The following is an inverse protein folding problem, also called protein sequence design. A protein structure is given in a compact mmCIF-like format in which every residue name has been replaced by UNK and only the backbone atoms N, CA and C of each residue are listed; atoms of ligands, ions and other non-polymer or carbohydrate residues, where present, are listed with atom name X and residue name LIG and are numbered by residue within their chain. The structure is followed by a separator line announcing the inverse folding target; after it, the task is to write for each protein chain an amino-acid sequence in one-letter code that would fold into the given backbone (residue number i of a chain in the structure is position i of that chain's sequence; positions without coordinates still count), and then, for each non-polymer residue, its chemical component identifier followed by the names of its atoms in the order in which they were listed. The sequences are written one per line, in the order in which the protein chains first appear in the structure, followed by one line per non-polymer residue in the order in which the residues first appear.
data_IF_236673310251
#
_entry.id   IF_236673310251
#
_cell.length_a   1.000
_cell.length_b   1.000
_cell.length_c   1.000
_cell.angle_alpha   90.00
_cell.angle_beta   90.00
_cell.angle_gamma   90.00
#
_symmetry.space_group_name_H-M   'P 1'
#
loop_
_entity.id
_entity.type
_entity.pdbx_description
1 polymer ?
#
# COMPACT_ATOMS: atom_id res chain seq x y z
N UNK A 1 -0.84 -2.19 11.57
CA UNK A 1 -0.07 -2.53 10.19
C UNK A 1 0.23 -3.82 9.85
N UNK A 2 0.74 -3.79 8.76
CA UNK A 2 0.67 -5.02 8.24
C UNK A 2 2.00 -5.79 9.10
N UNK A 3 2.91 -5.39 9.58
CA UNK A 3 3.74 -5.61 10.16
C UNK A 3 3.21 -6.45 11.31
N UNK A 4 2.17 -5.32 11.85
CA UNK A 4 1.46 -6.08 13.52
C UNK A 4 0.67 -7.20 13.04
N UNK A 5 -0.07 -7.37 11.91
CA UNK A 5 -0.80 -8.72 11.21
C UNK A 5 0.14 -9.44 11.04
N UNK A 6 1.57 -9.57 10.84
CA UNK A 6 2.60 -10.71 11.22
C UNK A 6 2.98 -11.27 12.16
N UNK A 7 3.54 -10.16 13.04
CA UNK A 7 3.53 -10.41 14.42
C UNK A 7 2.05 -11.07 15.36
N UNK A 8 0.82 -10.50 14.85
CA UNK A 8 0.41 -11.20 15.26
C UNK A 8 0.00 -12.88 15.06
N UNK A 9 0.24 -12.96 13.91
CA UNK A 9 0.35 -14.69 13.27
C UNK A 9 1.45 -15.15 13.65
N UNK A 10 2.74 -14.58 13.65
CA UNK A 10 3.76 -15.78 14.64
C UNK A 10 3.14 -16.03 16.03
N UNK A 11 2.53 -15.36 16.65
CA UNK A 11 1.94 -16.08 17.80
C UNK A 11 0.74 -16.89 18.12
N UNK A 12 0.35 -17.06 16.80
CA UNK A 12 -0.92 -17.79 17.24
C UNK A 12 -0.35 -19.42 16.94
N UNK A 13 -1.12 -20.60 17.55
CA UNK A 13 -0.83 -21.83 17.08
C UNK A 13 -0.22 -21.99 16.18
N UNK A 14 0.29 -22.83 15.58
CA UNK A 14 1.49 -22.73 14.09
C UNK A 14 1.75 -21.95 13.27
N UNK A 15 2.13 -20.72 14.32
CA UNK A 15 2.20 -19.49 13.69
C UNK A 15 3.31 -19.25 12.82
N UNK A 16 4.52 -20.22 13.13
CA UNK A 16 5.61 -20.21 12.22
C UNK A 16 5.27 -20.93 11.08
N UNK A 17 4.70 -21.54 10.65
CA UNK A 17 4.71 -22.33 9.40
C UNK A 17 3.10 -21.44 8.92
N UNK A 18 2.37 -20.83 9.90
CA UNK A 18 1.73 -19.79 8.46
C UNK A 18 2.08 -18.59 8.08
N UNK A 19 3.24 -18.28 9.06
CA UNK A 19 4.04 -17.02 8.55
C UNK A 19 5.14 -17.30 7.38
N UNK A 20 5.69 -18.43 7.34
CA UNK A 20 5.98 -19.65 5.80
C UNK A 20 5.49 -19.29 4.67
N UNK A 21 4.45 -19.79 5.45
CA UNK A 21 3.57 -20.04 4.13
C UNK A 21 3.10 -18.70 3.45
N UNK A 22 3.00 -17.65 4.22
CA UNK A 22 2.50 -16.40 3.89
C UNK A 22 3.72 -15.32 3.22
N UNK A 23 4.99 -15.84 4.09
CA UNK A 23 5.93 -14.80 3.03
C UNK A 23 6.40 -15.97 2.08
N UNK A 24 6.72 -17.33 1.55
CA UNK A 24 6.03 -18.18 0.80
C UNK A 24 5.53 -16.73 -0.70
N UNK A 25 4.12 -17.05 -0.53
CA UNK A 25 3.03 -16.46 -1.33
C UNK A 25 3.19 -15.07 -1.35
N UNK A 26 3.97 -14.11 -0.42
CA UNK A 26 4.49 -13.10 -0.91
C UNK A 26 5.18 -12.50 -1.81
N UNK A 27 6.28 -13.72 -1.72
CA UNK A 27 7.68 -13.70 -3.08
C UNK A 27 6.94 -13.98 -4.20
N UNK A 28 5.98 -15.38 -4.66
CA UNK A 28 5.44 -15.65 -5.34
C UNK A 28 4.95 -14.19 -6.27
N UNK A 29 3.71 -13.90 -5.12
CA UNK A 29 3.46 -12.46 -5.58
C UNK A 29 4.21 -11.39 -6.18
N UNK A 30 5.11 -11.21 -5.69
CA UNK A 30 6.36 -10.44 -5.75
C UNK A 30 6.77 -10.91 -7.68
N UNK A 31 7.12 -11.88 -7.34
CA UNK A 31 7.74 -12.40 -8.86
C UNK A 31 6.73 -12.36 -10.01
N UNK A 32 6.16 -12.61 -9.70
CA UNK A 32 4.24 -12.42 -10.75
C UNK A 32 4.43 -11.02 -10.74
N UNK A 33 4.10 -9.70 -9.87
CA UNK A 33 4.24 -8.41 -10.59
C UNK A 33 5.65 -7.84 -11.00
N UNK A 34 6.52 -8.37 -10.96
CA UNK A 34 7.92 -7.79 -11.53
C UNK A 34 7.38 -8.23 -12.98
N UNK A 35 7.80 -9.88 -13.27
CA UNK A 35 7.41 -10.71 -14.22
C UNK A 35 6.62 -9.32 -15.65
N UNK A 36 5.45 -9.32 -14.50
CA UNK A 36 4.07 -8.60 -15.69
C UNK A 36 4.46 -7.52 -15.93
N UNK A 37 4.78 -6.71 -14.59
CA UNK A 37 5.53 -5.56 -14.93
C UNK A 37 6.74 -4.97 -15.87
N UNK A 38 7.30 -5.64 -16.13
CA UNK A 38 8.39 -5.46 -16.86
C UNK A 38 8.05 -6.12 -17.94
N UNK A 39 7.43 -7.81 -18.53
CA UNK A 39 7.51 -7.94 -19.82
C UNK A 39 5.91 -7.88 -20.27
N UNK A 40 4.90 -6.92 -19.52
CA UNK A 40 3.51 -6.57 -20.25
C UNK A 40 2.42 -7.81 -20.62
N UNK A 41 2.39 -8.82 -19.38
CA UNK A 41 1.84 -9.59 -19.75
C UNK A 41 0.08 -9.45 -19.64
N UNK A 42 -0.23 -8.47 -19.13
CA UNK A 42 -1.48 -7.93 -18.83
C UNK A 42 -1.74 -7.39 -20.08
N UNK A 43 -0.88 -7.13 -21.49
CA UNK A 43 -1.12 -5.80 -22.18
C UNK A 43 -1.37 -4.75 -21.84
N UNK A 44 -0.92 -4.29 -21.04
CA UNK A 44 -1.08 -2.41 -21.09
C UNK A 44 -1.28 -1.64 -21.76
N UNK A 45 0.06 -2.09 -22.64
CA UNK A 45 0.37 -1.42 -23.66
C UNK A 45 1.45 0.28 -23.43
N UNK A 46 2.17 0.40 -24.69
CA UNK A 46 2.98 1.70 -24.68
C UNK A 46 3.02 2.35 -24.82
N UNK A 47 1.54 3.28 -24.39
CA UNK A 47 1.17 4.52 -24.30
C UNK A 47 1.32 5.23 -22.60
N UNK A 48 1.34 6.06 -22.58
CA UNK A 48 1.20 6.84 -20.77
C UNK A 48 0.70 6.22 -19.62
N UNK A 49 -0.29 5.71 -20.04
CA UNK A 49 -1.78 4.75 -19.55
C UNK A 49 -0.93 3.54 -18.77
N UNK A 50 0.00 2.65 -20.03
CA UNK A 50 0.04 1.11 -19.75
C UNK A 50 1.53 1.31 -19.04
N UNK A 51 2.52 2.87 -19.58
CA UNK A 51 3.75 2.95 -18.72
C UNK A 51 3.12 3.15 -16.91
N UNK A 52 2.37 3.87 -16.75
CA UNK A 52 1.81 4.37 -15.09
C UNK A 52 1.28 2.38 -14.76
N UNK A 53 0.17 2.21 -15.37
CA UNK A 53 -0.08 0.90 -14.73
C UNK A 53 1.18 -0.33 -14.50
N UNK A 54 2.30 -0.54 -15.65
CA UNK A 54 3.33 -1.43 -15.50
C UNK A 54 4.45 -0.69 -14.57
N UNK A 55 4.50 0.72 -14.13
CA UNK A 55 5.03 1.02 -12.73
C UNK A 55 4.26 0.76 -11.53
N UNK A 56 3.49 0.91 -11.61
CA UNK A 56 1.87 0.21 -10.35
C UNK A 56 2.25 -0.97 -9.93
N UNK A 57 2.67 -1.93 -10.99
CA UNK A 57 2.82 -3.79 -10.62
C UNK A 57 4.32 -3.87 -10.31
N UNK A 58 5.24 -2.71 -10.54
CA UNK A 58 6.49 -3.10 -10.47
C UNK A 58 6.93 -2.13 -9.05
N UNK A 59 6.39 -1.70 -8.74
CA UNK A 59 6.11 -0.73 -7.04
C UNK A 59 5.08 -2.31 -6.23
N UNK A 60 4.33 -2.39 -6.28
CA UNK A 60 3.36 -3.24 -6.06
C UNK A 60 3.98 -4.66 -5.56
N UNK A 61 4.87 -5.05 -6.53
CA UNK A 61 5.74 -6.23 -6.72
C UNK A 61 6.84 -5.82 -5.65
N UNK A 62 7.30 -4.65 -5.20
CA UNK A 62 8.47 -4.56 -4.11
C UNK A 62 7.84 -4.22 -3.04
N UNK A 63 6.97 -3.45 -2.72
CA UNK A 63 6.17 -3.34 -1.51
C UNK A 63 5.92 -4.90 -1.12
N UNK A 64 5.35 -5.94 -1.72
CA UNK A 64 5.59 -7.20 -0.91
C UNK A 64 6.40 -8.22 -0.54
N UNK A 65 7.66 -7.69 -1.68
CA UNK A 65 9.27 -8.52 -1.75
C UNK A 65 9.14 -7.81 0.36
N UNK A 66 9.20 -6.23 0.38
CA UNK A 66 9.79 -5.63 1.51
C UNK A 66 9.00 -6.78 3.05
N UNK A 67 7.17 -6.97 2.59
CA UNK A 67 6.62 -7.55 3.47
C UNK A 67 7.17 -9.14 3.45
N UNK A 68 7.84 -9.83 2.37
CA UNK A 68 8.03 -11.08 3.05
C UNK A 68 9.10 -10.99 3.00
N UNK A 69 10.11 -10.29 3.24
CA UNK A 69 11.95 -9.98 4.18
C UNK A 69 11.40 -9.90 5.49
N UNK A 70 10.41 -9.36 5.88
CA UNK A 70 9.97 -8.27 7.06
C UNK A 70 9.22 -10.04 7.92
N UNK A 71 8.64 -10.63 7.05
CA UNK A 71 7.90 -12.25 7.60
C UNK A 71 8.80 -13.05 7.76
N UNK A 72 10.30 -13.16 6.75
CA UNK A 72 11.74 -14.03 7.02
C UNK A 72 12.15 -13.35 8.54
N UNK A 73 12.22 -11.96 8.52
CA UNK A 73 13.02 -11.64 9.86
C UNK A 73 12.36 -11.99 11.09
N UNK A 74 10.85 -12.04 11.09
CA UNK A 74 10.02 -12.44 12.23
C UNK A 74 10.46 -13.87 12.76
N UNK A 75 10.51 -14.59 11.12
CA UNK A 75 10.67 -16.34 11.38
C UNK A 75 11.95 -16.34 12.48
N UNK A 76 12.79 -15.97 12.01
CA UNK A 76 14.28 -15.90 12.25
C UNK A 76 14.86 -15.38 13.55
N UNK A 77 13.98 -14.22 14.17
CA UNK A 77 14.44 -13.64 15.08
C UNK A 77 13.52 -13.25 15.99
N UNK A 78 12.55 -13.74 15.68
CA UNK A 78 11.19 -13.53 16.66
C UNK A 78 10.16 -12.09 16.36
N UNK A 79 9.11 -12.54 17.24
CA UNK A 79 8.11 -11.16 16.96
C UNK A 79 8.76 -9.64 17.38
N UNK A 80 9.89 -9.53 18.16
CA UNK A 80 10.54 -8.57 18.21
C UNK A 80 11.58 -7.93 17.17
N UNK A 81 11.08 -8.63 16.23
CA UNK A 81 12.48 -8.13 15.17
C UNK A 81 11.04 -7.16 13.96
N UNK A 82 10.15 -7.09 14.27
CA UNK A 82 9.27 -6.32 13.49
C UNK A 82 8.97 -4.81 14.44
N UNK A 83 9.45 -4.88 15.23
CA UNK A 83 9.85 -3.06 15.91
C UNK A 83 9.36 -1.96 14.55
N UNK A 84 8.67 -1.73 14.17
CA UNK A 84 7.96 -0.09 13.74
C UNK A 84 6.56 0.10 12.89
N UNK A 85 5.81 0.05 13.41
CA UNK A 85 4.17 0.63 12.71
C UNK A 85 4.79 1.65 12.24
N UNK A 86 6.01 2.60 12.42
CA UNK A 86 6.60 3.43 11.59
C UNK A 86 7.20 3.80 10.42
N UNK A 87 7.04 3.02 9.59
CA UNK A 87 7.84 2.13 8.58
C UNK A 87 7.67 4.06 7.65
N UNK A 88 6.71 4.44 7.10
CA UNK A 88 6.40 5.93 6.41
C UNK A 88 7.53 6.61 7.20
N UNK A 89 7.20 6.95 8.61
CA UNK A 89 7.91 7.61 9.45
C UNK A 89 9.74 7.41 9.54
N UNK A 90 9.97 6.63 9.61
CA UNK A 90 11.47 6.01 9.40
C UNK A 90 11.89 6.48 8.16
N UNK A 91 11.29 6.09 7.06
CA UNK A 91 11.72 6.44 5.61
C UNK A 91 11.59 7.56 4.88
N UNK A 92 10.62 8.47 5.80
CA UNK A 92 10.92 9.81 5.72
C UNK A 92 12.24 10.58 6.44
N UNK A 93 12.19 10.27 7.57
CA UNK A 93 13.45 10.56 8.65
C UNK A 93 14.51 9.99 7.76
N UNK A 94 14.87 8.87 7.25
CA UNK A 94 16.05 8.92 6.41
C UNK A 94 16.30 9.53 5.03
N UNK A 95 14.58 9.45 4.18
CA UNK A 95 15.53 10.76 3.74
C UNK A 95 15.70 11.69 3.37
N UNK A 96 14.95 12.39 4.38
CA UNK A 96 14.99 13.78 5.15
C UNK A 96 16.83 14.23 5.28
N UNK A 97 17.42 13.07 6.24
CA UNK A 97 18.68 13.42 6.42
C UNK A 97 19.65 13.58 4.77
N UNK A 98 19.20 13.18 4.00
CA UNK A 98 19.62 13.48 2.94
C UNK A 98 19.61 14.70 1.76
N UNK A 99 20.63 15.56 0.93
CA UNK A 99 20.43 16.70 0.18
C UNK A 99 19.19 16.08 -0.59
N UNK A 100 17.93 17.04 -1.12
CA UNK A 100 16.64 16.83 -1.78
C UNK A 100 15.97 15.74 -0.89
N UNK A 101 16.12 15.09 0.00
CA UNK A 101 15.43 14.01 0.25
C UNK A 101 13.80 14.34 0.82
N UNK A 102 13.60 15.87 1.33
CA UNK A 102 12.64 16.74 1.34
C UNK A 102 11.78 16.17 0.47
N UNK A 103 12.35 16.91 -1.41
CA UNK A 103 11.49 17.10 -2.09
C UNK A 103 10.80 15.38 -2.67
N UNK A 104 12.04 14.69 -2.32
CA UNK A 104 11.61 13.14 -2.28
C UNK A 104 10.49 12.94 -1.82
N UNK A 105 10.26 13.19 -0.80
CA UNK A 105 8.57 13.02 0.51
C UNK A 105 7.61 13.68 0.09
N UNK A 106 7.50 15.13 -0.02
CA UNK A 106 6.83 15.95 -0.85
C UNK A 106 6.42 15.12 -2.05
N UNK A 107 7.41 14.59 -3.04
CA UNK A 107 6.66 14.25 -4.62
C UNK A 107 6.25 12.85 -4.07
N UNK A 108 6.39 12.17 -2.92
CA UNK A 108 5.77 10.63 -2.68
C UNK A 108 4.34 10.90 -2.10
N UNK A 109 3.97 12.46 -0.88
CA UNK A 109 2.67 12.93 -1.00
C UNK A 109 2.18 13.43 -1.74
N UNK A 110 2.58 14.40 -2.79
CA UNK A 110 1.60 14.37 -3.83
C UNK A 110 1.27 13.20 -5.16
N UNK A 111 2.25 12.31 -4.91
CA UNK A 111 1.83 10.90 -6.18
C UNK A 111 0.52 10.40 -5.02
N UNK A 112 0.92 10.46 -3.97
CA UNK A 112 -0.52 9.44 -3.09
C UNK A 112 -1.89 10.15 -3.06
N UNK A 113 -1.37 11.54 -3.16
CA UNK A 113 -2.84 11.83 -3.10
C UNK A 113 -3.45 12.22 -4.33
N UNK A 114 -3.10 12.38 -5.90
CA UNK A 114 -3.02 12.24 -6.92
C UNK A 114 -3.51 10.64 -7.29
N UNK A 115 -3.38 9.60 -6.86
CA UNK A 115 -3.66 8.08 -6.73
C UNK A 115 -4.76 8.35 -6.28
N UNK A 116 -4.91 8.95 -4.83
CA UNK A 116 -6.39 8.88 -3.69
C UNK A 116 -7.48 9.58 -4.98
N UNK A 117 -7.03 10.82 -5.24
CA UNK A 117 -8.04 11.22 -6.61
C UNK A 117 -8.81 10.29 -7.50
N UNK A 118 -7.68 9.85 -8.53
CA UNK A 118 -7.93 9.17 -9.35
C UNK A 118 -8.67 7.16 -9.09
N UNK A 119 -8.33 7.40 -7.68
CA UNK A 119 -9.26 6.18 -7.47
C UNK A 119 -10.94 6.71 -7.14
N UNK A 120 -11.42 7.99 -6.48
CA UNK A 120 -12.56 8.51 -6.41
C UNK A 120 -13.33 9.03 -7.73
N UNK A 121 -12.11 9.32 -8.85
CA UNK A 121 -12.77 9.69 -10.29
C UNK A 121 -13.17 8.15 -10.50
N UNK A 122 -12.61 7.24 -10.97
CA UNK A 122 -12.21 6.11 -11.18
C UNK A 122 -13.67 5.43 -10.63
N UNK A 123 -14.12 5.21 -9.07
CA UNK A 123 -14.98 4.75 -8.27
C UNK A 123 -16.13 5.78 -8.76
N UNK A 124 -16.16 7.05 -8.90
CA UNK A 124 -17.58 7.41 -9.53
C UNK A 124 -18.12 7.35 -10.79
N UNK A 125 -16.94 7.24 -11.69
CA UNK A 125 -17.34 6.82 -13.32
C UNK A 125 -17.61 5.63 -13.73
N UNK A 126 -17.32 4.72 -13.04
CA UNK A 126 -17.26 3.10 -12.47
C UNK A 126 -16.51 3.68 -14.10
N UNK A 127 -15.52 3.31 -14.09
CA UNK A 127 -14.64 3.12 -15.26
C UNK A 127 -14.10 1.69 -14.86
N UNK A 128 -13.79 1.30 -13.74
CA UNK A 128 -13.65 -0.09 -13.57
C UNK A 128 -14.73 -1.56 -14.61
N UNK A 129 -15.67 -1.15 -14.91
CA UNK A 129 -16.65 -2.25 -15.79
C UNK A 129 -15.84 -2.39 -17.12
N UNK A 130 -14.31 -2.05 -17.60
CA UNK A 130 -14.07 -2.43 -18.55
C UNK A 130 -13.15 -3.32 -18.01
N UNK A 131 -12.75 -3.42 -16.87
CA UNK A 131 -11.77 -4.61 -16.58
C UNK A 131 -12.36 -5.90 -16.56
N UNK A 132 -14.04 -5.96 -16.25
CA UNK A 132 -14.62 -7.31 -15.94
C UNK A 132 -15.24 -7.71 -17.27
N UNK A 133 -14.56 -8.97 -17.33
CA UNK A 133 -14.92 -9.33 -18.68
C UNK A 133 -16.11 -9.91 -18.93
N UNK A 134 -17.17 -10.38 -17.64
CA UNK A 134 -18.78 -10.58 -17.74
C UNK A 134 -19.43 -9.43 -17.44
N UNK A 135 -20.22 -9.23 -18.38
CA UNK A 135 -21.28 -7.33 -18.18
C UNK A 135 -22.26 -8.01 -16.87
N UNK A 136 -22.68 -9.10 -17.00
CA UNK A 136 -23.45 -9.38 -15.96
C UNK A 136 -23.52 -9.63 -14.49
N UNK A 137 -22.20 -10.46 -14.41
CA UNK A 137 -21.05 -10.21 -12.89
C UNK A 137 -20.65 -8.59 -12.69
N UNK A 138 -20.14 -8.00 -13.59
CA UNK A 138 -19.60 -6.46 -13.68
C UNK A 138 -20.99 -5.84 -13.07
N UNK A 139 -22.40 -5.71 -13.21
CA UNK A 139 -23.44 -4.73 -12.86
C UNK A 139 -23.76 -5.41 -11.94
N UNK A 140 -23.93 -6.65 -10.83
CA UNK A 140 -23.92 -6.93 -9.58
C UNK A 140 -22.79 -6.86 -8.52
N UNK A 141 -21.76 -6.93 -9.00
CA UNK A 141 -20.54 -5.87 -8.49
C UNK A 141 -20.21 -4.50 -8.38
N UNK A 142 -20.88 -4.14 -8.88
CA UNK A 142 -20.59 -2.69 -9.36
C UNK A 142 -20.55 -2.03 -8.24
N UNK A 143 -21.46 -2.17 -7.07
CA UNK A 143 -21.82 -1.13 -6.10
C UNK A 143 -20.60 -1.46 -5.11
N UNK A 144 -19.90 -2.56 -4.64
CA UNK A 144 -19.28 -3.31 -4.11
C UNK A 144 -17.79 -2.56 -4.40
N UNK A 145 -17.19 -3.11 -5.77
CA UNK A 145 -16.39 -2.25 -6.22
C UNK A 145 -16.09 -0.51 -6.15
N UNK A 146 -17.03 -0.15 -6.16
CA UNK A 146 -17.33 1.27 -6.10
C UNK A 146 -17.17 1.97 -4.67
N UNK A 147 -17.30 1.02 -3.64
CA UNK A 147 -17.44 1.15 -2.35
C UNK A 147 -15.83 1.10 -1.93
N UNK A 148 -15.28 -0.13 -2.43
CA UNK A 148 -13.55 -0.67 -1.86
C UNK A 148 -12.95 0.92 -2.76
N UNK A 149 -13.01 0.58 -4.21
CA UNK A 149 -12.48 2.09 -4.91
C UNK A 149 -12.51 3.25 -3.76
N UNK A 150 -13.74 3.79 -3.59
CA UNK A 150 -13.94 4.72 -2.67
C UNK A 150 -13.32 4.70 -0.93
N UNK A 151 -13.39 4.06 -0.74
CA UNK A 151 -12.51 3.27 0.73
C UNK A 151 -11.07 3.78 0.58
N UNK A 152 -10.34 3.08 -0.29
CA UNK A 152 -8.81 2.64 -0.93
C UNK A 152 -8.77 4.27 -0.91
N UNK A 153 -9.24 4.87 -2.05
CA UNK A 153 -8.91 6.24 -2.44
C UNK A 153 -9.00 7.49 -0.88
N UNK A 154 -9.96 6.86 0.24
CA UNK A 154 -10.31 7.81 1.33
C UNK A 154 -8.95 7.70 2.72
N UNK A 155 -8.16 6.22 2.71
CA UNK A 155 -7.36 5.96 2.93
C UNK A 155 -5.93 6.24 2.46
N UNK A 156 -5.56 6.52 0.94
CA UNK A 156 -5.00 7.08 0.48
C UNK A 156 -4.72 8.55 0.48
N UNK A 157 -5.88 9.45 0.74
CA UNK A 157 -5.90 10.51 0.91
C UNK A 157 -5.30 11.05 1.87
N UNK A 158 -5.77 10.09 3.11
CA UNK A 158 -5.04 10.26 5.27
C UNK A 158 -3.83 10.19 4.76
N UNK A 159 -2.98 9.02 4.08
CA UNK A 159 -1.87 8.69 3.96
C UNK A 159 -0.86 9.81 3.18
N UNK A 160 -1.60 10.22 1.89
CA UNK A 160 -0.52 11.08 1.30
C UNK A 160 -0.81 12.72 1.82
N UNK A 161 -1.95 13.06 2.68
CA UNK A 161 -2.04 13.92 3.29
C UNK A 161 -0.92 14.29 4.57
N UNK A 162 -1.22 13.23 5.41
CA UNK A 162 0.16 13.25 6.70
C UNK A 162 2.07 12.95 5.78
N UNK A 163 1.83 12.46 4.71
CA UNK A 163 3.78 12.44 4.25
C UNK A 163 3.57 13.83 3.51
N UNK A 164 2.96 14.34 3.04
CA UNK A 164 3.08 15.87 2.41
C UNK A 164 3.17 16.21 3.50
N UNK A 165 2.68 16.60 4.38
CA UNK A 165 2.69 17.59 5.55
C UNK A 165 4.05 16.95 6.53
N UNK A 166 4.49 16.13 6.51
CA UNK A 166 6.07 15.56 6.78
C UNK A 166 7.07 16.38 5.97
N UNK A 167 6.77 16.09 4.38
CA UNK A 167 8.00 16.72 3.91
C UNK A 167 7.61 18.36 3.65
N UNK A 168 6.19 19.30 4.05
CA UNK A 168 6.03 20.26 4.19
C UNK A 168 6.59 21.16 5.61
N UNK A 169 6.32 20.17 6.91
CA UNK A 169 7.04 20.65 8.01
C UNK A 169 8.66 20.30 8.09
N UNK A 170 9.14 19.54 7.38
CA UNK A 170 10.39 18.91 7.46
C UNK A 170 10.33 17.82 9.11
N UNK A 171 9.28 17.48 9.20
CA UNK A 171 8.90 16.70 10.59
C UNK A 171 9.00 15.41 10.09
N UNK A 172 9.19 14.20 9.99
CA UNK A 172 9.35 12.99 9.66
C UNK A 172 8.22 12.26 10.82
N UNK A 173 7.87 12.64 11.44
CA UNK A 173 7.10 12.22 12.62
C UNK A 173 5.40 12.55 12.57
N UNK A 174 5.65 13.66 11.31
CA UNK A 174 3.79 13.68 10.36
C UNK A 174 3.53 12.25 9.51
N UNK A 175 4.92 11.61 9.22
CA UNK A 175 4.63 10.81 8.15
C UNK A 175 4.04 9.63 8.67
N UNK A 176 2.71 9.46 8.55
CA UNK A 176 2.13 8.20 9.13
C UNK A 176 1.77 7.14 7.90
N UNK A 177 1.60 6.06 8.19
CA UNK A 177 1.65 4.66 7.52
C UNK A 177 -0.02 4.86 7.17
N UNK A 178 -0.41 3.14 6.67
CA UNK A 178 -1.83 3.06 6.74
C UNK A 178 -2.49 2.88 8.35
N UNK A 179 -1.51 1.86 9.47
CA UNK A 179 -1.89 1.72 10.72
C UNK A 179 -1.93 2.73 11.58
N UNK A 180 -1.25 3.60 11.32
CA UNK A 180 -1.43 4.97 11.99
C UNK A 180 -2.97 6.15 11.37
N UNK A 181 -2.84 6.13 10.48
CA UNK A 181 -4.18 6.94 9.74
C UNK A 181 -5.53 6.10 10.35
N UNK A 182 -5.55 4.85 10.34
CA UNK A 182 -6.42 4.36 11.35
C UNK A 182 -6.37 4.65 12.27
N UNK A 183 -5.28 4.58 13.42
CA UNK A 183 -5.76 4.80 14.85
C UNK A 183 -6.09 6.42 14.64
N UNK A 184 -5.82 7.41 13.89
CA UNK A 184 -6.29 8.59 14.02
C UNK A 184 -7.65 8.52 13.61
N UNK A 185 -8.56 8.08 12.83
CA UNK A 185 -9.68 7.45 12.49
C UNK A 185 -10.38 6.99 13.81
N UNK A 186 -9.76 6.14 14.56
CA UNK A 186 -10.35 5.41 15.57
C UNK A 186 -10.29 6.28 16.60
N UNK A 187 -9.61 7.61 17.51
CA UNK A 187 -9.95 8.55 17.77
C UNK A 187 -10.42 9.73 17.76
N UNK A 188 -11.22 9.90 16.51
CA UNK A 188 -12.11 10.88 16.36
C UNK A 188 -13.74 10.45 17.07
N UNK A 189 -14.14 11.29 16.85
CA UNK A 189 -15.52 11.37 17.65
C UNK A 189 -16.34 10.33 17.36
N UNK A 190 -16.50 9.63 15.87
CA UNK A 190 -17.21 9.09 15.20
C UNK A 190 -16.29 7.50 14.45
N UNK A 191 -15.14 7.63 15.26
CA UNK A 191 -14.73 6.12 14.80
C UNK A 191 -14.58 4.92 15.92
N UNK A 192 -15.05 5.13 17.04
CA UNK A 192 -15.65 4.34 17.99
C UNK A 192 -16.88 3.65 18.22
N UNK A 193 -17.79 3.75 16.62
CA UNK A 193 -19.07 3.37 16.94
C UNK A 193 -18.90 1.55 16.07
#
# INVERSE_FOLDING_TARGET
GTSGALNFLIRQPFGAVLLAITAAGLFAYTLWRLVDGIMDLENEGDDAEGYANRAGQIMSGLTHAALGVSAILILMKGAQASGNDSSAENWSASLMQHPGGRLVVITAGITTLSVAIYLFVKSWKAAHRKDIVRKEMAEKLEPVVRFGLAAHGFVLLIVGGLILTAGITANPEHAAGLGEALRILETQTFGRI
#
